data_IF_212499667596
#
_entry.id   IF_212499667596
#
_cell.length_a   1.000
_cell.length_b   1.000
_cell.length_c   1.000
_cell.angle_alpha   90.00
_cell.angle_beta   90.00
_cell.angle_gamma   90.00
#
_symmetry.space_group_name_H-M   'P 1'
#
loop_
_entity.id
_entity.type
_entity.pdbx_description
1 polymer ?
#
# COMPACT_ATOMS: atom_id res chain seq x y z
N UNK A 1 -16.93 25.46 -8.11
CA UNK A 1 -15.98 24.44 -7.20
C UNK A 1 -14.73 24.59 -6.92
N UNK A 2 -14.74 25.14 -5.69
CA UNK A 2 -13.40 25.73 -5.29
C UNK A 2 -12.85 24.37 -5.14
N UNK A 3 -11.47 24.31 -5.63
CA UNK A 3 -10.22 23.56 -5.48
C UNK A 3 -9.83 23.89 -4.42
N UNK A 4 -9.68 23.08 -3.47
CA UNK A 4 -8.73 23.80 -1.78
C UNK A 4 -7.05 23.37 -2.67
N UNK A 5 -6.43 23.78 -2.34
CA UNK A 5 -4.78 23.92 -2.66
C UNK A 5 -4.17 23.10 -1.46
N UNK A 6 -4.55 22.60 -0.51
CA UNK A 6 -3.96 22.27 0.98
C UNK A 6 -3.47 21.32 0.66
N UNK A 7 -2.15 21.05 0.92
CA UNK A 7 -1.30 19.77 0.43
C UNK A 7 -0.93 19.18 2.14
N UNK A 8 -1.85 19.02 2.64
CA UNK A 8 -1.63 18.86 3.70
C UNK A 8 -2.42 17.87 4.05
N UNK A 9 -2.00 16.40 4.57
CA UNK A 9 -2.87 15.63 6.00
C UNK A 9 -2.59 15.09 6.92
N UNK A 10 -3.76 14.36 7.46
CA UNK A 10 -3.27 13.77 9.35
C UNK A 10 -3.04 12.25 8.60
N UNK A 11 -1.56 11.92 8.95
CA UNK A 11 -0.67 10.73 8.89
C UNK A 11 -2.07 9.74 10.19
N UNK A 12 -2.19 8.55 9.25
CA UNK A 12 -2.79 7.66 10.62
C UNK A 12 -1.71 6.75 11.40
N UNK A 13 -0.59 6.87 11.19
CA UNK A 13 0.51 6.15 11.89
C UNK A 13 1.01 6.88 13.01
N UNK A 14 1.34 8.72 12.94
CA UNK A 14 1.36 9.37 13.90
C UNK A 14 0.92 9.94 14.41
N UNK A 15 -0.48 10.45 13.75
CA UNK A 15 -1.27 11.42 14.07
C UNK A 15 -0.96 12.91 14.17
N UNK A 16 0.38 13.02 12.83
CA UNK A 16 0.47 14.06 12.77
C UNK A 16 0.39 14.81 11.29
N UNK A 17 0.40 15.89 10.94
CA UNK A 17 0.41 16.70 9.87
C UNK A 17 1.52 16.57 8.82
N UNK A 18 1.12 15.58 7.37
CA UNK A 18 2.28 14.99 6.82
C UNK A 18 1.48 15.77 5.42
N UNK A 19 2.74 16.16 4.07
CA UNK A 19 2.79 16.60 2.88
C UNK A 19 2.10 15.60 1.94
N UNK A 20 1.14 16.00 1.26
CA UNK A 20 -0.10 14.96 0.32
C UNK A 20 1.34 14.31 -0.72
N UNK A 21 2.06 15.28 -1.00
CA UNK A 21 3.58 14.88 -1.91
C UNK A 21 4.63 14.08 -1.38
N UNK A 22 4.69 13.67 -0.31
CA UNK A 22 5.46 13.01 0.55
C UNK A 22 5.61 11.32 0.32
N UNK A 23 6.48 10.79 0.57
CA UNK A 23 6.66 9.32 0.53
C UNK A 23 5.91 8.49 1.30
N UNK A 24 5.83 9.54 2.35
CA UNK A 24 5.23 8.69 3.62
C UNK A 24 3.62 8.72 3.47
N UNK A 25 3.35 9.70 2.94
CA UNK A 25 1.56 9.85 2.84
C UNK A 25 1.52 8.92 1.51
N UNK A 26 2.31 8.69 0.54
CA UNK A 26 2.01 7.71 -0.58
C UNK A 26 2.03 6.33 -0.02
N UNK A 27 2.98 5.76 1.02
CA UNK A 27 3.38 4.74 1.23
C UNK A 27 2.13 5.00 2.28
N UNK A 28 1.34 5.20 3.42
CA UNK A 28 0.05 5.19 3.60
C UNK A 28 -0.98 5.55 2.92
N UNK A 29 -0.81 5.82 1.69
CA UNK A 29 -2.13 5.70 1.15
C UNK A 29 -1.95 3.75 0.36
N UNK A 30 -0.79 3.95 -0.07
CA UNK A 30 -0.65 1.90 -0.38
C UNK A 30 -1.04 1.28 0.82
N UNK A 31 -0.89 1.43 1.87
CA UNK A 31 -1.08 0.64 3.03
C UNK A 31 -2.71 0.52 3.59
N UNK A 32 -3.24 1.62 3.47
CA UNK A 32 -5.00 1.95 3.36
C UNK A 32 -5.17 0.93 1.91
N UNK A 33 -4.86 0.90 0.95
CA UNK A 33 -5.41 0.41 -0.06
C UNK A 33 -5.29 -1.34 -0.11
N UNK A 34 -4.15 -1.97 0.13
CA UNK A 34 -4.08 -3.32 0.55
C UNK A 34 -4.98 -3.46 1.89
N UNK A 35 -5.15 -2.84 2.87
CA UNK A 35 -6.13 -2.98 4.31
C UNK A 35 -7.58 -3.37 3.46
N UNK A 36 -7.97 -2.65 2.67
CA UNK A 36 -9.38 -2.92 1.80
C UNK A 36 -9.51 -3.95 1.61
N UNK A 37 -8.35 -4.80 0.99
CA UNK A 37 -8.50 -5.69 -0.09
C UNK A 37 -8.52 -7.00 1.06
N UNK A 38 -9.64 -8.38 0.12
CA UNK A 38 -9.75 -9.23 0.66
C UNK A 38 -8.69 -9.86 0.94
N UNK A 39 -8.00 -11.14 1.39
CA UNK A 39 -7.07 -12.05 1.74
C UNK A 39 -6.34 -12.58 0.29
N UNK A 40 -7.32 -12.65 -0.89
CA UNK A 40 -6.70 -13.32 -2.23
C UNK A 40 -6.58 -12.20 -3.32
N UNK A 41 -7.06 -11.23 -2.27
CA UNK A 41 -6.75 -9.79 -3.57
C UNK A 41 -5.36 -9.29 -2.65
N UNK A 42 -4.79 -9.41 -1.66
CA UNK A 42 -3.45 -9.32 -1.27
C UNK A 42 -2.65 -9.81 -1.56
N UNK A 43 -3.24 -11.28 -1.60
CA UNK A 43 -1.70 -12.44 -2.30
C UNK A 43 -1.35 -11.98 -3.60
N UNK A 44 -3.03 -12.05 -4.35
CA UNK A 44 -2.43 -11.24 -5.88
C UNK A 44 -1.32 -10.35 -6.04
N UNK A 45 -2.01 -9.09 -5.01
CA UNK A 45 -0.97 -7.57 -4.93
C UNK A 45 0.00 -8.08 -5.21
N UNK A 46 0.42 -8.82 -4.19
CA UNK A 46 2.20 -8.64 -3.57
C UNK A 46 3.04 -10.09 -4.51
N UNK A 47 2.09 -11.47 -4.86
CA UNK A 47 2.78 -11.90 -5.56
C UNK A 47 2.62 -12.48 -7.09
N UNK A 48 1.48 -12.18 -7.59
CA UNK A 48 0.82 -12.11 -8.82
C UNK A 48 -0.35 -13.28 -8.98
N UNK A 49 -0.54 -13.79 -10.18
CA UNK A 49 -1.43 -14.91 -10.11
C UNK A 49 -0.83 -15.62 -11.73
N UNK A 50 -0.68 -17.06 -11.64
CA UNK A 50 -0.14 -17.70 -12.52
C UNK A 50 -1.41 -18.25 -12.86
N UNK A 51 -1.55 -19.33 -14.05
CA UNK A 51 -2.14 -20.06 -14.43
C UNK A 51 -2.10 -21.39 -14.33
N UNK A 52 -2.71 -22.70 -15.19
CA UNK A 52 -2.92 -23.92 -14.17
C UNK A 52 -1.53 -24.63 -14.88
N UNK A 53 -0.92 -24.00 -16.10
CA UNK A 53 0.54 -24.31 -16.37
C UNK A 53 1.55 -23.38 -15.99
N UNK A 54 1.55 -22.62 -14.98
CA UNK A 54 2.60 -21.89 -14.37
C UNK A 54 2.91 -20.77 -15.14
N UNK A 55 2.37 -20.10 -16.17
CA UNK A 55 2.32 -18.93 -17.08
C UNK A 55 2.07 -17.90 -15.88
N UNK A 56 3.05 -16.85 -16.09
CA UNK A 56 2.27 -15.57 -14.97
C UNK A 56 1.17 -14.52 -16.00
N UNK A 57 0.05 -14.82 -15.68
CA UNK A 57 -0.98 -14.19 -15.88
C UNK A 57 -0.69 -12.40 -15.34
N UNK A 58 -0.61 -12.13 -14.43
CA UNK A 58 -0.79 -10.86 -13.39
C UNK A 58 0.85 -10.89 -12.56
N UNK A 59 1.12 -9.85 -12.93
CA UNK A 59 2.40 -9.40 -11.77
C UNK A 59 2.54 -8.70 -10.95
N UNK A 60 2.55 -10.19 -9.48
CA UNK A 60 2.69 -8.95 -8.44
C UNK A 60 3.51 -7.67 -8.09
N UNK A 61 3.66 -7.25 -7.01
CA UNK A 61 4.91 -6.06 -6.41
C UNK A 61 5.88 -6.76 -6.04
N UNK A 62 6.22 -7.79 -6.01
CA UNK A 62 7.36 -8.49 -5.50
C UNK A 62 7.99 -8.49 -7.13
N UNK A 63 7.49 -8.92 -8.31
CA UNK A 63 8.02 -9.22 -9.38
C UNK A 63 8.39 -7.95 -9.77
N UNK A 64 7.15 -6.88 -9.66
CA UNK A 64 7.50 -5.10 -10.49
C UNK A 64 8.66 -4.52 -9.65
N UNK A 65 8.36 -4.20 -8.78
CA UNK A 65 9.02 -3.52 -7.47
C UNK A 65 10.12 -4.01 -6.56
N UNK A 66 10.23 -5.36 -6.85
CA UNK A 66 11.61 -6.08 -6.08
C UNK A 66 10.88 -6.47 -4.10
N UNK A 67 11.01 -7.52 -3.61
CA UNK A 67 11.33 -8.15 -2.33
C UNK A 67 11.09 -6.83 -1.45
N UNK A 68 12.48 -5.80 -1.16
CA UNK A 68 12.50 -4.88 -0.33
C UNK A 68 11.22 -3.73 -0.45
N UNK A 69 10.59 -3.50 -1.68
CA UNK A 69 9.57 -2.34 -1.70
C UNK A 69 8.45 -3.43 -1.35
N UNK A 70 7.87 -4.69 -1.58
CA UNK A 70 7.06 -5.53 -0.89
C UNK A 70 7.39 -5.77 0.35
N UNK A 71 8.65 -5.54 1.22
CA UNK A 71 8.05 -6.09 2.86
C UNK A 71 8.05 -4.29 3.52
N UNK A 72 8.51 -3.33 2.90
CA UNK A 72 7.96 -1.68 3.01
C UNK A 72 6.34 -1.55 2.88
N UNK A 73 5.90 -2.24 1.99
CA UNK A 73 4.78 -2.11 2.01
C UNK A 73 4.29 -3.13 3.14
N UNK A 74 4.20 -4.29 3.02
CA UNK A 74 3.75 -5.12 4.37
C UNK A 74 4.35 -4.47 5.94
N UNK A 75 5.54 -3.89 6.34
CA UNK A 75 5.76 -3.05 7.20
C UNK A 75 5.05 -2.04 7.37
N UNK A 76 4.45 -0.98 6.65
CA UNK A 76 3.49 -0.12 7.00
C UNK A 76 2.54 -0.51 6.74
N UNK A 77 1.74 -1.78 6.55
CA UNK A 77 0.15 -1.94 6.72
C UNK A 77 0.05 -2.62 8.08
N UNK A 78 1.30 -3.28 8.38
CA UNK A 78 1.27 -4.00 10.76
C UNK A 78 1.53 -2.33 10.80
N UNK A 79 2.02 -1.60 10.84
CA UNK A 79 2.29 -0.07 11.62
C UNK A 79 0.50 0.42 11.39
N UNK A 80 0.44 0.69 10.41
CA UNK A 80 -1.34 1.48 10.34
C UNK A 80 -2.07 0.64 11.13
N UNK A 81 -2.42 -0.99 11.04
CA UNK A 81 -3.23 -1.89 11.89
C UNK A 81 -3.01 -1.68 13.38
N UNK A 82 -1.68 -1.59 14.30
CA UNK A 82 -1.46 -1.29 15.16
C UNK A 82 -1.70 0.25 15.84
N UNK A 83 -1.81 1.30 14.66
CA UNK A 83 -2.09 2.84 15.04
C UNK A 83 -3.44 2.60 15.33
N UNK A 84 -4.37 1.81 14.48
CA UNK A 84 -6.40 1.74 14.32
C UNK A 84 -6.40 0.92 15.49
N UNK A 85 -5.52 -0.05 16.63
CA UNK A 85 -5.99 -0.72 17.42
C UNK A 85 -5.69 -0.45 18.83
#
# INVERSE_FOLDING_TARGET
>A
MTYSRDTTAISEITGQAVNTWSEEWQHECEARAVLKMSKEERDRFFNGKKDADGKTIDRGVISIRGLKSAEQIRTTVERMQVARG
#
